data_IF_896989646497
#
_entry.id   IF_896989646497
#
_cell.length_a   1.000
_cell.length_b   1.000
_cell.length_c   1.000
_cell.angle_alpha   90.00
_cell.angle_beta   90.00
_cell.angle_gamma   90.00
#
_symmetry.space_group_name_H-M   'P 1'
#
loop_
_entity.id
_entity.type
_entity.pdbx_description
1 polymer ?
2 non-polymer ?
3 non-polymer ?
4 water ?
#
# COMPACT_ATOMS: atom_id res chain seq x y z
N UNK A 1 7.72 -3.80 16.10
CA UNK A 1 6.38 -4.35 16.49
C UNK A 1 5.37 -4.10 15.38
N UNK A 2 5.27 -5.09 14.48
CA UNK A 2 4.41 -4.92 13.26
C UNK A 2 3.04 -5.56 13.50
N UNK A 3 2.87 -6.21 14.64
CA UNK A 3 1.78 -7.19 14.79
C UNK A 3 0.39 -6.63 14.66
N UNK A 4 0.26 -5.32 14.97
CA UNK A 4 -1.01 -4.56 14.91
C UNK A 4 -1.52 -4.45 13.47
N UNK A 5 -0.67 -4.61 12.51
CA UNK A 5 -0.96 -4.46 11.08
C UNK A 5 -1.37 -5.79 10.42
N UNK A 6 -1.08 -6.91 11.07
CA UNK A 6 -1.22 -8.22 10.42
C UNK A 6 -2.68 -8.57 10.27
N UNK A 7 -3.02 -9.22 9.17
CA UNK A 7 -4.35 -9.76 8.92
C UNK A 7 -4.86 -9.38 7.58
N UNK A 8 -6.16 -9.57 7.41
CA UNK A 8 -6.85 -9.33 6.15
C UNK A 8 -7.71 -8.07 6.31
N UNK A 9 -7.58 -7.18 5.35
CA UNK A 9 -8.14 -5.83 5.42
C UNK A 9 -8.92 -5.55 4.15
N UNK A 10 -10.04 -4.86 4.25
CA UNK A 10 -10.88 -4.55 3.08
C UNK A 10 -11.01 -3.03 2.93
N UNK A 11 -10.95 -2.54 1.69
CA UNK A 11 -11.08 -1.10 1.49
C UNK A 11 -12.51 -0.64 1.76
N UNK A 12 -12.63 0.40 2.60
CA UNK A 12 -13.95 0.97 2.95
C UNK A 12 -14.06 2.46 2.72
N UNK A 13 -12.99 3.17 2.35
CA UNK A 13 -13.04 4.62 2.06
C UNK A 13 -11.86 4.96 1.18
N UNK A 14 -12.03 5.85 0.20
CA UNK A 14 -10.89 6.29 -0.60
C UNK A 14 -11.05 7.77 -0.96
N UNK A 15 -9.98 8.53 -0.72
CA UNK A 15 -9.95 9.97 -1.02
C UNK A 15 -8.73 10.26 -1.88
N UNK A 16 -8.97 10.89 -3.04
CA UNK A 16 -7.92 11.39 -3.91
C UNK A 16 -7.09 10.29 -4.57
N UNK A 17 -7.61 9.06 -4.68
CA UNK A 17 -6.83 8.04 -5.37
C UNK A 17 -6.67 8.36 -6.85
N UNK A 18 -7.67 8.97 -7.48
CA UNK A 18 -7.49 9.35 -8.87
C UNK A 18 -6.34 10.35 -9.00
N UNK A 19 -6.25 11.33 -8.10
CA UNK A 19 -5.17 12.31 -8.18
C UNK A 19 -3.82 11.59 -8.10
N UNK A 20 -3.69 10.64 -7.17
CA UNK A 20 -2.45 9.89 -6.99
C UNK A 20 -2.11 9.10 -8.26
N UNK A 21 -3.07 8.34 -8.76
CA UNK A 21 -2.84 7.57 -9.99
C UNK A 21 -2.44 8.48 -11.15
N UNK A 22 -3.16 9.59 -11.27
CA UNK A 22 -2.86 10.49 -12.39
C UNK A 22 -1.43 11.03 -12.25
N UNK A 23 -1.00 11.37 -11.05
CA UNK A 23 0.37 11.86 -10.82
C UNK A 23 1.41 10.84 -11.26
N UNK A 24 1.10 9.54 -11.06
CA UNK A 24 1.98 8.45 -11.48
C UNK A 24 1.87 8.16 -12.98
N UNK A 25 0.97 8.82 -13.71
CA UNK A 25 0.85 8.57 -15.16
C UNK A 25 -0.05 7.39 -15.53
N UNK A 26 -0.88 6.94 -14.63
CA UNK A 26 -1.81 5.86 -14.93
C UNK A 26 -2.86 6.37 -15.91
N UNK A 27 -3.15 5.61 -16.95
CA UNK A 27 -4.10 6.00 -17.96
C UNK A 27 -5.55 6.04 -17.50
N UNK A 28 -6.36 6.80 -18.22
CA UNK A 28 -7.71 7.11 -17.74
C UNK A 28 -8.55 5.83 -17.57
N UNK A 29 -8.41 4.84 -18.46
CA UNK A 29 -9.28 3.67 -18.39
C UNK A 29 -8.96 2.82 -17.18
N UNK A 30 -7.66 2.70 -16.89
CA UNK A 30 -7.23 2.03 -15.66
C UNK A 30 -7.69 2.77 -14.42
N UNK A 31 -7.56 4.10 -14.41
CA UNK A 31 -8.04 4.86 -13.26
C UNK A 31 -9.53 4.64 -13.05
N UNK A 32 -10.27 4.59 -14.13
CA UNK A 32 -11.70 4.37 -14.04
C UNK A 32 -12.03 3.06 -13.31
N UNK A 33 -11.42 1.96 -13.73
CA UNK A 33 -11.66 0.67 -13.06
C UNK A 33 -11.18 0.73 -11.61
N UNK A 34 -9.99 1.28 -11.39
CA UNK A 34 -9.42 1.37 -10.03
C UNK A 34 -10.31 2.18 -9.10
N UNK A 35 -10.99 3.19 -9.60
CA UNK A 35 -11.85 4.04 -8.75
C UNK A 35 -13.07 3.29 -8.22
N UNK A 36 -13.38 2.16 -8.85
CA UNK A 36 -14.55 1.34 -8.46
C UNK A 36 -14.14 0.02 -7.84
N UNK A 37 -12.87 -0.21 -7.65
CA UNK A 37 -12.33 -1.43 -7.07
C UNK A 37 -12.15 -1.27 -5.56
N UNK A 38 -12.43 -2.34 -4.81
CA UNK A 38 -12.17 -2.37 -3.35
C UNK A 38 -11.22 -3.51 -3.08
N UNK A 39 -9.92 -3.27 -3.05
CA UNK A 39 -9.00 -4.37 -2.83
C UNK A 39 -9.11 -4.95 -1.41
N UNK A 40 -8.60 -6.17 -1.32
CA UNK A 40 -8.30 -6.80 -0.05
C UNK A 40 -6.78 -6.80 0.10
N UNK A 41 -6.31 -6.32 1.25
CA UNK A 41 -4.89 -6.35 1.55
C UNK A 41 -4.65 -7.36 2.68
N UNK A 42 -3.72 -8.24 2.48
CA UNK A 42 -3.36 -9.27 3.47
C UNK A 42 -1.91 -9.04 3.86
N UNK A 43 -1.68 -8.88 5.15
CA UNK A 43 -0.33 -8.65 5.65
C UNK A 43 -0.03 -9.79 6.60
N UNK A 44 1.04 -10.53 6.30
CA UNK A 44 1.41 -11.69 7.15
C UNK A 44 2.91 -11.66 7.42
N UNK A 45 3.29 -12.28 8.54
CA UNK A 45 4.72 -12.38 8.85
C UNK A 45 5.07 -13.81 9.10
N UNK A 46 6.34 -14.09 8.81
CA UNK A 46 6.99 -15.37 9.15
C UNK A 46 8.39 -15.00 9.59
N UNK A 47 8.58 -14.98 10.90
CA UNK A 47 9.84 -14.45 11.39
C UNK A 47 10.00 -13.01 10.96
N UNK A 48 11.15 -12.59 10.51
CA UNK A 48 11.10 -11.15 10.22
C UNK A 48 10.86 -10.98 8.71
N UNK A 49 10.29 -11.92 7.96
CA UNK A 49 9.82 -11.65 6.59
C UNK A 49 8.34 -11.32 6.61
N UNK A 50 8.00 -10.15 6.08
CA UNK A 50 6.60 -9.76 5.86
C UNK A 50 6.23 -10.04 4.42
N UNK A 51 4.99 -10.45 4.22
CA UNK A 51 4.38 -10.58 2.90
C UNK A 51 3.11 -9.73 2.88
N UNK A 52 3.00 -8.91 1.85
CA UNK A 52 1.86 -8.00 1.69
C UNK A 52 1.24 -8.28 0.33
N UNK A 53 0.01 -8.82 0.38
CA UNK A 53 -0.76 -9.15 -0.81
C UNK A 53 -1.83 -8.09 -0.99
N UNK A 54 -2.06 -7.69 -2.25
CA UNK A 54 -3.19 -6.80 -2.59
C UNK A 54 -3.98 -7.53 -3.67
N UNK A 55 -5.25 -7.82 -3.40
CA UNK A 55 -6.07 -8.63 -4.30
C UNK A 55 -7.25 -7.83 -4.79
N UNK A 56 -7.60 -7.92 -6.04
CA UNK A 56 -8.87 -7.27 -6.41
C UNK A 56 -9.44 -8.03 -7.58
N UNK A 57 -10.56 -7.53 -8.08
CA UNK A 57 -11.10 -8.04 -9.35
C UNK A 57 -10.30 -7.55 -10.57
N UNK A 58 -9.43 -6.58 -10.41
CA UNK A 58 -8.70 -5.97 -11.56
C UNK A 58 -7.26 -6.45 -11.82
N UNK A 59 -6.51 -6.77 -10.90
CA UNK A 59 -5.05 -6.68 -10.63
C UNK A 59 -4.75 -7.14 -9.20
N UNK A 60 -3.75 -8.00 -9.13
CA UNK A 60 -3.23 -8.53 -7.87
C UNK A 60 -1.76 -8.17 -7.78
N UNK A 61 -1.25 -7.98 -6.58
CA UNK A 61 0.17 -7.84 -6.32
C UNK A 61 0.55 -8.62 -5.05
N UNK A 62 1.83 -8.95 -4.95
CA UNK A 62 2.39 -9.51 -3.73
C UNK A 62 3.85 -9.09 -3.64
N UNK A 63 4.24 -8.68 -2.45
CA UNK A 63 5.65 -8.38 -2.14
C UNK A 63 6.01 -9.10 -0.85
N UNK A 64 7.28 -9.52 -0.76
CA UNK A 64 7.85 -10.00 0.48
C UNK A 64 9.14 -9.21 0.78
N UNK A 65 9.35 -8.89 2.05
CA UNK A 65 10.47 -8.06 2.43
C UNK A 65 10.81 -8.26 3.89
N UNK A 66 12.02 -7.88 4.23
CA UNK A 66 12.44 -7.69 5.63
C UNK A 66 12.39 -6.20 5.93
N UNK A 67 11.90 -5.77 7.11
CA UNK A 67 11.93 -4.37 7.47
C UNK A 67 13.35 -3.87 7.40
N UNK A 68 13.52 -2.72 6.80
CA UNK A 68 14.79 -2.05 6.78
C UNK A 68 15.78 -2.59 5.80
N UNK A 69 15.35 -3.47 4.87
CA UNK A 69 16.25 -4.02 3.85
C UNK A 69 15.64 -3.72 2.47
N UNK A 70 16.39 -3.08 1.61
CA UNK A 70 15.89 -2.72 0.29
C UNK A 70 15.53 -3.97 -0.52
N UNK A 71 14.51 -3.82 -1.36
CA UNK A 71 14.07 -4.90 -2.25
C UNK A 71 13.64 -4.29 -3.55
N UNK A 72 13.78 -5.08 -4.64
CA UNK A 72 13.20 -4.66 -5.91
C UNK A 72 11.71 -4.97 -5.90
N UNK A 73 10.94 -4.11 -6.57
CA UNK A 73 9.49 -4.25 -6.63
C UNK A 73 9.03 -3.81 -8.01
N UNK A 74 8.01 -4.50 -8.51
CA UNK A 74 7.31 -4.09 -9.75
C UNK A 74 5.89 -3.81 -9.35
N UNK A 75 5.48 -2.53 -9.39
CA UNK A 75 4.23 -2.09 -8.81
C UNK A 75 3.05 -2.50 -9.71
N UNK A 76 1.84 -2.29 -9.18
CA UNK A 76 0.62 -2.67 -9.90
C UNK A 76 0.53 -1.97 -11.28
N UNK A 77 1.04 -0.74 -11.32
CA UNK A 77 1.09 0.06 -12.55
C UNK A 77 2.40 -0.10 -13.31
N UNK A 78 3.17 -1.14 -13.00
CA UNK A 78 4.34 -1.60 -13.76
C UNK A 78 5.54 -0.67 -13.66
N UNK A 79 5.65 0.08 -12.57
CA UNK A 79 6.91 0.76 -12.28
C UNK A 79 7.90 -0.24 -11.65
N UNK A 80 9.14 -0.21 -12.08
CA UNK A 80 10.21 -1.02 -11.50
C UNK A 80 10.95 -0.10 -10.54
N UNK A 81 10.81 -0.38 -9.27
CA UNK A 81 11.26 0.53 -8.20
C UNK A 81 12.16 -0.20 -7.23
N UNK A 82 12.93 0.61 -6.49
CA UNK A 82 13.72 0.17 -5.34
C UNK A 82 12.96 0.58 -4.10
N UNK A 83 12.65 -0.38 -3.26
CA UNK A 83 11.73 -0.19 -2.14
C UNK A 83 12.39 -0.50 -0.80
N UNK A 84 11.87 0.15 0.23
CA UNK A 84 12.22 -0.21 1.61
C UNK A 84 10.98 0.06 2.45
N UNK A 85 10.76 -0.82 3.41
CA UNK A 85 9.65 -0.66 4.37
C UNK A 85 10.26 -0.64 5.77
N UNK A 86 9.83 0.31 6.58
CA UNK A 86 10.34 0.44 7.95
C UNK A 86 9.20 0.87 8.85
N UNK A 87 9.38 0.69 10.12
CA UNK A 87 8.49 1.26 11.14
C UNK A 87 9.06 2.59 11.56
N UNK A 88 8.19 3.62 11.59
CA UNK A 88 8.57 5.01 11.90
C UNK A 88 7.40 5.56 12.70
N UNK A 89 7.62 5.85 13.98
CA UNK A 89 6.54 6.43 14.73
C UNK A 89 5.37 5.48 14.87
N UNK A 90 5.62 4.19 14.82
CA UNK A 90 4.55 3.19 14.86
C UNK A 90 3.82 3.01 13.55
N UNK A 91 4.23 3.69 12.51
CA UNK A 91 3.62 3.60 11.19
C UNK A 91 4.50 2.71 10.33
N UNK A 92 3.88 1.95 9.44
CA UNK A 92 4.62 1.14 8.49
C UNK A 92 4.84 2.02 7.24
N UNK A 93 6.08 2.43 6.96
CA UNK A 93 6.40 3.38 5.89
C UNK A 93 7.11 2.65 4.76
N UNK A 94 6.48 2.65 3.60
CA UNK A 94 7.00 2.01 2.38
C UNK A 94 7.41 3.15 1.44
N UNK A 95 8.71 3.19 1.13
CA UNK A 95 9.28 4.20 0.21
C UNK A 95 9.67 3.49 -1.08
N UNK A 96 9.22 4.00 -2.21
CA UNK A 96 9.60 3.50 -3.53
C UNK A 96 10.37 4.58 -4.29
N UNK A 97 11.47 4.18 -4.92
CA UNK A 97 12.35 5.08 -5.68
C UNK A 97 12.54 4.55 -7.10
N UNK A 98 12.42 5.42 -8.07
CA UNK A 98 12.67 5.04 -9.47
C UNK A 98 12.90 6.33 -10.27
N UNK A 99 13.87 6.30 -11.15
CA UNK A 99 14.02 7.44 -12.10
C UNK A 99 14.22 8.74 -11.32
N UNK A 100 14.79 8.73 -10.14
CA UNK A 100 14.97 9.91 -9.30
C UNK A 100 13.69 10.40 -8.61
N UNK A 101 12.57 9.75 -8.87
CA UNK A 101 11.25 9.98 -8.27
C UNK A 101 11.12 9.16 -7.01
N UNK A 102 10.17 9.56 -6.19
CA UNK A 102 9.83 8.84 -4.96
C UNK A 102 8.32 8.87 -4.75
N UNK A 103 7.81 7.81 -4.10
CA UNK A 103 6.46 7.85 -3.55
C UNK A 103 6.50 7.12 -2.22
N UNK A 104 5.68 7.59 -1.29
CA UNK A 104 5.55 6.93 -0.01
C UNK A 104 4.14 6.39 0.17
N UNK A 105 4.08 5.22 0.80
CA UNK A 105 2.85 4.51 1.18
C UNK A 105 2.94 4.31 2.67
N UNK A 106 2.20 5.08 3.44
CA UNK A 106 2.32 5.08 4.91
C UNK A 106 1.06 4.45 5.50
N UNK A 107 1.23 3.45 6.34
CA UNK A 107 0.11 2.77 6.98
C UNK A 107 0.16 3.04 8.47
N UNK A 108 -1.03 3.32 9.02
CA UNK A 108 -1.14 3.47 10.45
C UNK A 108 -2.49 2.97 10.90
N UNK A 109 -2.55 2.77 12.19
CA UNK A 109 -3.79 2.30 12.79
C UNK A 109 -4.40 3.44 13.56
N UNK A 110 -5.68 3.69 13.31
CA UNK A 110 -6.46 4.71 14.03
C UNK A 110 -7.79 4.04 14.33
N UNK A 111 -8.11 3.96 15.63
CA UNK A 111 -9.36 3.37 16.11
C UNK A 111 -9.59 2.03 15.43
N UNK A 112 -8.53 1.23 15.28
CA UNK A 112 -8.67 -0.12 14.72
C UNK A 112 -8.77 -0.18 13.22
N UNK A 113 -8.79 0.97 12.52
CA UNK A 113 -8.81 0.98 11.07
C UNK A 113 -7.38 1.21 10.58
N UNK A 114 -7.10 0.69 9.42
CA UNK A 114 -5.78 0.87 8.80
C UNK A 114 -5.92 2.00 7.76
N UNK A 115 -5.18 3.06 8.00
CA UNK A 115 -5.19 4.25 7.14
C UNK A 115 -3.90 4.24 6.32
N UNK A 116 -4.08 4.19 5.01
CA UNK A 116 -3.00 4.18 4.04
C UNK A 116 -2.94 5.57 3.38
N UNK A 117 -1.83 6.27 3.54
CA UNK A 117 -1.62 7.57 2.93
C UNK A 117 -0.56 7.42 1.83
N UNK A 118 -0.95 7.77 0.61
CA UNK A 118 -0.12 7.65 -0.57
C UNK A 118 0.27 9.03 -1.06
N UNK A 119 1.56 9.33 -1.20
CA UNK A 119 2.01 10.65 -1.62
C UNK A 119 2.90 10.53 -2.81
N UNK A 120 2.62 11.24 -3.88
CA UNK A 120 3.53 11.35 -5.03
C UNK A 120 3.37 12.75 -5.59
N UNK A 121 4.48 13.43 -5.84
CA UNK A 121 4.34 14.83 -6.26
C UNK A 121 3.62 15.63 -5.20
N UNK A 122 2.59 16.34 -5.55
CA UNK A 122 1.79 17.05 -4.57
C UNK A 122 0.56 16.25 -4.20
N UNK A 123 0.26 15.13 -4.87
CA UNK A 123 -0.93 14.35 -4.65
C UNK A 123 -0.85 13.56 -3.35
N UNK A 124 -1.90 13.64 -2.56
CA UNK A 124 -2.00 12.95 -1.28
C UNK A 124 -3.34 12.22 -1.24
N UNK A 125 -3.29 10.90 -1.23
CA UNK A 125 -4.45 10.05 -1.18
C UNK A 125 -4.54 9.36 0.17
N UNK A 126 -5.75 9.24 0.70
CA UNK A 126 -5.99 8.55 1.95
C UNK A 126 -7.00 7.47 1.72
N UNK A 127 -6.60 6.23 2.01
CA UNK A 127 -7.49 5.08 1.87
C UNK A 127 -7.61 4.39 3.22
N UNK A 128 -8.82 3.98 3.51
CA UNK A 128 -9.11 3.37 4.80
C UNK A 128 -9.54 1.92 4.59
N UNK A 129 -8.93 1.06 5.37
CA UNK A 129 -9.19 -0.38 5.35
C UNK A 129 -9.72 -0.80 6.70
N UNK A 130 -10.64 -1.76 6.67
CA UNK A 130 -11.30 -2.35 7.83
C UNK A 130 -10.90 -3.81 7.95
N UNK A 131 -10.67 -4.26 9.18
CA UNK A 131 -10.21 -5.64 9.45
C UNK A 131 -11.31 -6.66 9.12
N UNK A 132 -10.95 -7.69 8.38
CA UNK A 132 -11.78 -8.91 8.25
C UNK A 132 -11.44 -9.92 9.38
N UNK A 133 -12.45 -10.55 9.92
CA UNK A 133 -12.35 -11.57 10.98
C UNK A 133 -11.69 -12.83 10.46
#
# INVERSE_FOLDING_TARGET
>A
MVDAFLGTWKLVDSKNFDDYMKSLGVGFATRQVASMTKPTTIIEKNGDILTLKTHSTFKNTEISFKLGVEFDETTADDRKVKSIVTLDGGKLVHLQKWDGQETTLVRELIDGKLILTLTHGTAVCTRTYEKEA
#
